data_IF_776703192176
#
_entry.id   IF_776703192176
#
_cell.length_a   1.000
_cell.length_b   1.000
_cell.length_c   1.000
_cell.angle_alpha   90.00
_cell.angle_beta   90.00
_cell.angle_gamma   90.00
#
_symmetry.space_group_name_H-M   'P 1'
#
loop_
_entity.id
_entity.type
_entity.pdbx_description
1 polymer ?
#
# COMPACT_ATOMS: atom_id res chain seq x y z
N UNK A 1 -11.90 1.90 31.63
CA UNK A 1 -11.69 1.33 29.98
C UNK A 1 -10.01 2.06 29.83
N UNK A 2 -9.20 0.89 29.53
CA UNK A 2 -7.88 1.46 29.08
C UNK A 2 -7.54 2.15 27.53
N UNK A 3 -6.37 3.15 27.96
CA UNK A 3 -6.76 3.65 26.50
C UNK A 3 -5.87 2.85 25.55
N UNK A 4 -5.80 1.55 25.44
CA UNK A 4 -4.91 0.80 24.60
C UNK A 4 -6.39 -0.40 23.60
N UNK A 5 -7.87 0.38 23.86
CA UNK A 5 -9.01 0.03 22.95
C UNK A 5 -9.33 0.67 21.67
N UNK A 6 -8.43 1.73 21.61
CA UNK A 6 -8.96 3.07 20.82
C UNK A 6 -8.18 3.06 19.37
N UNK A 7 -7.33 1.77 19.08
CA UNK A 7 -5.96 1.75 18.50
C UNK A 7 -7.19 1.38 16.95
N UNK A 8 -7.27 2.11 15.25
CA UNK A 8 -7.94 1.34 14.60
C UNK A 8 -7.95 -0.02 13.92
N UNK A 9 -8.84 -0.51 13.76
CA UNK A 9 -8.97 -2.20 13.69
C UNK A 9 -8.05 -2.54 12.40
N UNK A 10 -7.23 -3.45 12.97
CA UNK A 10 -5.97 -3.93 12.10
C UNK A 10 -5.70 -5.34 11.58
N UNK A 11 -5.42 -5.74 10.83
CA UNK A 11 -4.84 -7.65 11.21
C UNK A 11 -3.44 -7.33 10.67
N UNK A 12 -2.60 -7.97 11.65
CA UNK A 12 -1.10 -8.38 11.07
C UNK A 12 -0.90 -9.23 9.63
N UNK A 13 -1.77 -10.48 10.26
CA UNK A 13 -2.18 -11.53 9.09
C UNK A 13 -2.33 -11.07 7.81
N UNK A 14 -3.14 -10.26 7.29
CA UNK A 14 -3.84 -9.55 6.34
C UNK A 14 -2.56 -9.01 5.99
N UNK A 15 -1.56 -8.07 6.41
CA UNK A 15 -0.51 -7.48 5.93
C UNK A 15 0.73 -8.03 5.79
N UNK A 16 0.96 -9.44 6.04
CA UNK A 16 1.39 -10.46 5.66
C UNK A 16 0.82 -10.94 4.69
N UNK A 17 0.09 -11.35 4.47
CA UNK A 17 -0.77 -11.71 3.30
C UNK A 17 -0.59 -11.27 2.34
N UNK A 18 -0.42 -9.72 2.15
CA UNK A 18 -0.50 -8.90 1.14
C UNK A 18 0.95 -8.82 0.52
N UNK A 19 1.76 -8.76 1.13
CA UNK A 19 3.12 -8.68 1.31
C UNK A 19 3.55 -9.68 0.62
N UNK A 20 3.56 -10.75 1.01
CA UNK A 20 3.89 -11.78 1.09
C UNK A 20 2.84 -12.25 -0.45
N UNK A 21 1.91 -11.75 -1.05
CA UNK A 21 1.66 -12.21 -2.44
C UNK A 21 1.95 -11.25 -3.56
N UNK A 22 2.27 -10.20 -3.24
CA UNK A 22 3.33 -9.43 -3.78
C UNK A 22 4.56 -9.84 -4.18
N UNK A 23 5.61 -10.25 -2.98
CA UNK A 23 6.21 -10.99 -3.48
C UNK A 23 6.58 -12.52 -4.02
N UNK A 24 5.22 -12.99 -4.02
CA UNK A 24 5.38 -14.35 -4.82
C UNK A 24 5.25 -13.89 -6.26
N UNK A 25 4.11 -12.85 -6.18
CA UNK A 25 3.66 -12.49 -8.22
C UNK A 25 3.32 -11.45 -7.66
N UNK A 26 4.64 -10.55 -8.95
CA UNK A 26 4.61 -9.25 -8.84
C UNK A 26 3.25 -8.74 -10.01
N UNK A 27 2.90 -9.79 -10.85
CA UNK A 27 1.62 -9.65 -11.74
C UNK A 27 0.22 -8.94 -10.98
N UNK A 28 0.20 -9.36 -9.36
CA UNK A 28 -0.65 -9.26 -8.53
C UNK A 28 -0.88 -7.27 -8.28
N UNK A 29 0.31 -6.42 -8.74
CA UNK A 29 0.29 -5.49 -8.35
C UNK A 29 -0.20 -4.47 -9.37
N UNK A 30 -1.00 -4.84 -10.44
CA UNK A 30 -1.81 -4.51 -11.14
C UNK A 30 -3.44 -4.59 -10.91
N UNK A 31 -3.26 -5.73 -9.95
CA UNK A 31 -5.13 -5.71 -9.13
C UNK A 31 -4.97 -4.73 -7.47
N UNK A 32 -3.54 -4.92 -6.84
CA UNK A 32 -4.15 -4.03 -5.94
C UNK A 32 -3.41 -2.49 -5.65
N UNK A 33 -2.52 -2.00 -6.47
CA UNK A 33 -1.86 -0.75 -6.87
C UNK A 33 -3.22 0.81 -6.71
N UNK A 34 -4.26 0.02 -7.10
CA UNK A 34 -5.91 1.04 -7.39
C UNK A 34 -6.32 1.15 -5.92
N UNK A 35 -6.29 -0.09 -4.75
CA UNK A 35 -7.13 -0.13 -3.93
C UNK A 35 -6.34 0.33 -2.68
N UNK A 36 -4.97 -0.41 -2.51
CA UNK A 36 -4.38 -0.22 -1.28
C UNK A 36 -3.30 1.01 -1.73
N UNK A 37 -2.76 1.92 -0.08
CA UNK A 37 -1.63 2.64 -0.53
C UNK A 37 -0.79 2.05 0.89
N UNK A 38 0.47 2.75 0.80
CA UNK A 38 1.20 2.37 2.29
C UNK A 38 0.86 2.72 3.55
N UNK A 39 -0.46 3.90 3.30
CA UNK A 39 -0.85 4.02 4.83
C UNK A 39 -2.21 3.64 5.38
N UNK A 40 -2.36 2.17 4.56
CA UNK A 40 -3.41 1.52 4.90
C UNK A 40 -2.76 0.66 5.73
N UNK A 41 -1.58 0.45 6.16
CA UNK A 41 -1.01 -0.80 6.54
C UNK A 41 -0.61 0.07 7.82
N UNK A 42 -0.92 -0.96 9.49
CA UNK A 42 -0.64 0.04 10.63
C UNK A 42 0.86 -0.20 11.12
N UNK A 43 1.36 -1.38 10.78
CA UNK A 43 2.62 -1.47 11.12
C UNK A 43 3.88 -0.82 10.15
N UNK A 44 4.29 -0.08 10.65
CA UNK A 44 5.61 1.05 10.32
C UNK A 44 6.52 0.14 9.13
N UNK A 45 6.95 -0.93 9.52
CA UNK A 45 7.49 -1.53 8.87
C UNK A 45 6.92 -2.17 7.59
N UNK A 46 5.47 -2.47 7.65
CA UNK A 46 4.96 -2.71 6.55
C UNK A 46 4.60 -1.86 5.51
N UNK A 47 4.71 -0.63 6.28
CA UNK A 47 4.38 0.79 5.20
C UNK A 47 5.59 1.02 4.41
N UNK A 48 6.87 0.48 5.09
CA UNK A 48 7.98 0.83 4.41
C UNK A 48 8.64 -0.43 3.40
N UNK A 49 7.81 -1.50 3.40
CA UNK A 49 7.95 -2.56 3.08
C UNK A 49 7.12 -2.56 1.69
N UNK A 50 5.86 -1.94 1.68
CA UNK A 50 5.12 -1.84 0.57
C UNK A 50 5.07 -0.64 -0.30
N UNK A 51 6.17 0.91 0.50
CA UNK A 51 6.80 1.30 -0.37
C UNK A 51 7.97 1.14 -1.23
N UNK A 52 8.63 0.04 -0.86
CA UNK A 52 9.45 -0.08 -1.66
C UNK A 52 9.00 -0.97 -2.65
N UNK A 53 8.25 -2.31 -2.59
CA UNK A 53 7.37 -2.68 -3.78
C UNK A 53 6.99 -1.59 -4.55
N UNK A 54 6.30 -0.57 -4.19
CA UNK A 54 5.93 0.61 -5.19
C UNK A 54 6.96 1.01 -5.92
N UNK A 55 7.65 1.05 -5.13
CA UNK A 55 8.95 2.11 -6.15
C UNK A 55 9.35 1.17 -7.19
N UNK A 56 9.80 -0.07 -6.88
CA UNK A 56 10.23 -1.19 -7.39
C UNK A 56 9.24 -1.72 -8.31
N UNK A 57 8.15 -1.66 -8.57
CA UNK A 57 6.98 -1.82 -9.37
C UNK A 57 6.74 -0.45 -10.36
N UNK A 58 6.90 0.79 -9.88
CA UNK A 58 7.23 1.86 -10.78
C UNK A 58 8.35 1.99 -12.01
N UNK A 59 9.33 1.65 -11.21
CA UNK A 59 10.54 1.88 -11.95
C UNK A 59 10.66 0.49 -13.07
N UNK A 60 9.87 -0.47 -12.69
CA UNK A 60 9.71 -1.15 -13.91
C UNK A 60 8.18 -1.09 -15.03
N UNK A 61 7.65 -0.81 -14.79
CA UNK A 61 6.56 -0.60 -15.24
C UNK A 61 6.65 1.04 -16.08
N UNK A 62 7.16 1.89 -15.95
CA UNK A 62 7.84 3.07 -16.53
C UNK A 62 8.55 2.14 -18.15
N UNK A 63 9.68 1.52 -18.18
CA UNK A 63 10.06 0.62 -18.77
C UNK A 63 8.84 -0.40 -20.28
N UNK A 64 7.90 -0.27 -19.45
CA UNK A 64 7.12 -0.80 -20.16
C UNK A 64 6.11 -0.53 -21.59
N UNK A 65 6.09 1.04 -21.07
CA UNK A 65 5.12 2.03 -21.83
C UNK A 65 3.90 2.20 -21.11
N UNK A 66 3.35 1.26 -20.04
CA UNK A 66 2.41 1.69 -19.22
C UNK A 66 2.78 3.34 -18.55
N UNK A 67 2.14 4.23 -19.00
CA UNK A 67 1.98 5.39 -18.70
C UNK A 67 1.17 5.27 -17.07
N UNK A 68 1.82 4.83 -16.22
CA UNK A 68 0.79 5.28 -14.86
C UNK A 68 0.54 6.54 -14.06
N UNK A 69 -0.49 6.76 -14.45
CA UNK A 69 -0.47 8.29 -14.29
C UNK A 69 -0.10 8.14 -12.77
N UNK A 70 0.39 8.66 -12.38
CA UNK A 70 0.96 9.65 -10.87
C UNK A 70 -0.38 9.82 -10.63
N UNK A 71 -0.53 9.54 -9.31
CA UNK A 71 -1.70 9.25 -8.42
C UNK A 71 -1.06 10.40 -7.51
N UNK A 72 -1.97 11.66 -7.91
CA UNK A 72 -1.74 12.85 -6.87
C UNK A 72 -2.70 12.79 -5.77
N UNK A 73 -2.05 11.81 -4.52
CA UNK A 73 -2.21 12.94 -3.17
C UNK A 73 -3.89 13.10 -3.03
N UNK A 74 -4.09 11.88 -2.65
CA UNK A 74 -5.81 11.42 -2.31
C UNK A 74 -6.00 12.47 -0.58
N UNK A 75 -4.25 12.70 -0.36
CA UNK A 75 -4.75 12.90 1.26
C UNK A 75 -5.36 14.13 1.55
N UNK A 76 -5.29 14.90 0.59
CA UNK A 76 -6.05 16.39 0.74
C UNK A 76 -7.01 16.49 0.50
N UNK A 77 -7.91 15.63 0.37
CA UNK A 77 -9.40 15.68 0.11
C UNK A 77 -10.31 14.61 1.09
N UNK A 78 -9.19 14.41 2.40
CA UNK A 78 -9.96 13.88 3.58
C UNK A 78 -10.03 15.02 4.57
N UNK A 79 -9.60 16.65 4.46
CA UNK A 79 -9.81 17.69 5.40
C UNK A 79 -10.40 18.40 4.95
N UNK A 80 -11.52 17.72 3.70
CA UNK A 80 -12.41 18.81 3.42
C UNK A 80 -13.68 18.37 3.38
N UNK A 81 -14.27 17.15 4.67
CA UNK A 81 -15.65 17.22 4.60
C UNK A 81 -15.65 16.89 6.04
#
# INVERSE_FOLDING_TARGET
>A
MSLLDLAPPHSVEAEQGVIGGLMLDNSTWDLIADVLSADDFFRRDHRLIYQAIEQLASLILQFRGKSHKSRRNRFNQRLAK
#
